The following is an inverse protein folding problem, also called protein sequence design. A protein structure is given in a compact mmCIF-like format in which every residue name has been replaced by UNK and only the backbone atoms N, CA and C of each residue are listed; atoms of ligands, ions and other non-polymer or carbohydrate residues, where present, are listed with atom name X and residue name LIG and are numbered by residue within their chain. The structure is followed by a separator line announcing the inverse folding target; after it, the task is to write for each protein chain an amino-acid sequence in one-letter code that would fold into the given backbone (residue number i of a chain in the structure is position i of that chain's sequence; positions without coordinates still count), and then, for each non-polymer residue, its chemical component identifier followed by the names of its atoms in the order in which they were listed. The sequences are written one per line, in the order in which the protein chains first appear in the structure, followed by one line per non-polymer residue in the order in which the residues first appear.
data_IF_621951784483
#
_entry.id   IF_621951784483
#
_cell.length_a   1.000
_cell.length_b   1.000
_cell.length_c   1.000
_cell.angle_alpha   90.00
_cell.angle_beta   90.00
_cell.angle_gamma   90.00
#
_symmetry.space_group_name_H-M   'P 1'
#
loop_
_entity.id
_entity.type
_entity.pdbx_description
1 polymer ?
#
# COMPACT_ATOMS: atom_id res chain seq x y z
N UNK A 1 12.65 9.27 15.29
CA UNK A 1 12.36 8.71 14.00
C UNK A 1 12.59 6.85 14.35
N UNK A 2 11.15 6.53 14.34
CA UNK A 2 11.02 4.87 14.47
C UNK A 2 11.59 4.41 13.34
N UNK A 3 12.05 3.21 13.19
CA UNK A 3 12.93 2.14 11.76
C UNK A 3 11.88 2.35 10.57
N UNK A 4 10.63 2.01 11.23
CA UNK A 4 9.31 2.02 10.50
C UNK A 4 9.08 3.21 9.56
N UNK A 5 8.95 4.00 10.38
CA UNK A 5 8.90 5.91 10.01
C UNK A 5 10.00 6.01 8.42
N UNK A 6 11.16 5.81 8.83
CA UNK A 6 12.24 6.19 7.90
C UNK A 6 12.03 5.01 6.91
N UNK A 7 12.01 3.77 6.89
CA UNK A 7 11.54 2.30 5.64
C UNK A 7 10.21 3.34 5.66
N UNK A 8 9.08 3.62 5.56
CA UNK A 8 8.02 4.02 5.07
C UNK A 8 8.24 5.73 3.97
N UNK A 9 9.01 6.18 4.33
CA UNK A 9 9.65 7.78 3.89
C UNK A 9 10.05 7.13 2.82
N UNK A 10 11.37 6.42 2.54
CA UNK A 10 12.16 5.92 1.71
C UNK A 10 11.08 4.74 0.77
N UNK A 11 10.74 3.93 1.21
CA UNK A 11 9.98 3.40 0.14
C UNK A 11 8.65 4.73 -0.82
N UNK A 12 8.08 5.48 -0.11
CA UNK A 12 7.39 6.65 -1.04
C UNK A 12 8.26 7.34 -1.76
N UNK A 13 9.50 7.51 -1.59
CA UNK A 13 10.63 8.19 -2.00
C UNK A 13 10.86 7.15 -3.73
N UNK A 14 10.71 5.89 -3.31
CA UNK A 14 10.84 5.28 -4.49
C UNK A 14 9.91 5.07 -4.92
N UNK A 15 8.73 4.91 -4.65
CA UNK A 15 7.85 5.16 -5.28
C UNK A 15 6.87 6.34 -6.28
N UNK A 16 7.49 7.58 -5.33
CA UNK A 16 7.70 8.86 -6.39
C UNK A 16 8.58 8.71 -7.63
N UNK A 17 9.64 8.19 -7.65
CA UNK A 17 10.58 7.57 -8.63
C UNK A 17 10.16 6.98 -9.31
N UNK A 18 9.31 6.45 -9.34
CA UNK A 18 8.92 5.04 -10.31
C UNK A 18 9.63 3.72 -9.71
N UNK A 19 10.27 3.88 -9.05
CA UNK A 19 11.34 2.40 -8.77
C UNK A 19 10.21 1.77 -7.96
N UNK A 20 9.03 1.15 -8.64
CA UNK A 20 8.15 0.20 -8.09
C UNK A 20 8.76 -1.03 -7.31
N UNK A 21 9.55 -1.55 -7.92
CA UNK A 21 10.40 -3.26 -7.53
C UNK A 21 11.13 -3.06 -6.00
N UNK A 22 11.65 -1.37 -6.16
CA UNK A 22 12.49 -0.76 -4.64
C UNK A 22 11.26 -0.41 -3.24
N UNK A 23 10.37 0.28 -3.73
CA UNK A 23 9.12 0.72 -3.04
C UNK A 23 8.79 -0.60 -2.46
N UNK A 24 8.20 -1.45 -3.31
CA UNK A 24 7.65 -3.17 -2.87
C UNK A 24 8.20 -3.38 -1.60
N UNK A 25 9.50 -3.84 -2.39
CA UNK A 25 10.56 -4.95 -1.48
C UNK A 25 9.93 -3.64 0.05
N UNK A 26 10.29 -2.26 0.07
CA UNK A 26 10.53 -1.60 1.43
C UNK A 26 9.21 -1.30 1.81
N UNK A 27 7.95 -1.53 1.33
CA UNK A 27 6.75 -1.67 1.93
C UNK A 27 6.45 -3.24 2.64
N UNK A 28 7.26 -4.23 1.95
CA UNK A 28 6.85 -5.88 2.49
C UNK A 28 7.71 -5.87 3.69
N UNK A 29 9.06 -5.40 3.62
CA UNK A 29 9.65 -5.16 4.49
C UNK A 29 8.74 -4.91 6.46
N UNK A 30 8.00 -3.49 6.09
CA UNK A 30 7.50 -2.72 7.17
C UNK A 30 6.75 -3.87 7.67
N UNK A 31 5.09 -4.62 6.75
CA UNK A 31 4.60 -5.44 6.81
C UNK A 31 5.52 -6.78 7.41
N UNK A 32 6.58 -7.19 7.15
CA UNK A 32 7.08 -8.27 8.23
C UNK A 32 7.49 -7.76 9.73
N UNK A 33 7.62 -6.39 9.78
CA UNK A 33 7.92 -6.01 11.39
C UNK A 33 6.21 -5.79 11.87
N UNK A 34 5.50 -5.16 11.52
CA UNK A 34 4.02 -4.65 11.64
C UNK A 34 3.06 -5.21 10.27
N UNK A 35 2.47 -6.62 10.44
CA UNK A 35 1.55 -6.76 9.73
C UNK A 35 0.17 -6.37 8.75
N UNK A 36 -0.32 -5.23 10.44
CA UNK A 36 -1.22 -4.63 10.33
C UNK A 36 -0.94 -2.73 10.03
N UNK A 37 0.32 -2.59 9.68
CA UNK A 37 0.43 -1.39 9.18
C UNK A 37 -0.11 -0.42 7.81
N UNK A 38 -1.06 0.00 8.61
CA UNK A 38 -2.14 1.15 7.19
C UNK A 38 -1.55 1.63 6.28
N UNK A 39 0.03 2.03 6.71
CA UNK A 39 0.62 3.20 5.79
C UNK A 39 1.10 1.93 4.73
N UNK A 40 1.29 1.53 4.88
CA UNK A 40 2.21 0.32 4.12
C UNK A 40 0.93 -0.64 2.93
N UNK A 41 0.50 -1.33 3.97
CA UNK A 41 -0.77 -1.95 3.36
C UNK A 41 -1.10 -1.02 1.90
N UNK A 42 -1.85 0.18 2.34
CA UNK A 42 -2.48 1.17 1.91
C UNK A 42 -1.50 2.04 0.21
N UNK A 43 -0.29 1.82 0.61
CA UNK A 43 0.72 1.99 -0.36
C UNK A 43 1.02 0.98 -1.45
N UNK A 44 0.96 -0.59 -1.14
CA UNK A 44 1.29 -1.48 -1.70
C UNK A 44 -0.04 -1.36 -2.80
N UNK A 45 -1.38 -1.44 -2.05
CA UNK A 45 -2.31 -1.27 -3.23
C UNK A 45 -2.08 -0.06 -3.92
N UNK A 46 -2.20 0.90 -4.04
CA UNK A 46 -1.73 2.12 -4.76
C UNK A 46 -0.41 1.50 -5.74
N UNK A 47 0.55 0.92 -5.31
CA UNK A 47 1.28 0.31 -6.74
C UNK A 47 1.18 -0.66 -7.20
N UNK A 48 0.12 -1.58 -6.73
CA UNK A 48 -0.31 -2.46 -7.62
C UNK A 48 -1.38 -1.90 -8.69
N UNK A 49 -1.83 -1.30 -8.00
CA UNK A 49 -3.16 -0.55 -9.10
C UNK A 49 -2.15 0.32 -10.24
N UNK A 50 -0.99 0.93 -9.77
CA UNK A 50 -0.22 1.74 -11.07
C UNK A 50 0.48 0.52 -11.74
N UNK A 51 0.89 -0.79 -11.48
CA UNK A 51 1.45 -1.25 -11.77
C UNK A 51 0.59 -2.45 -13.01
N UNK A 52 -1.26 -1.73 -12.78
CA UNK A 52 -1.98 -2.98 -13.37
C UNK A 52 -2.24 -4.30 -12.55
N UNK A 53 -1.85 -4.32 -11.91
CA UNK A 53 -1.60 -5.86 -10.63
C UNK A 53 -3.26 -5.61 -10.13
N UNK A 54 -4.87 -5.48 -11.18
CA UNK A 54 -5.96 -4.86 -10.15
C UNK A 54 -6.23 -5.63 -9.15
N UNK A 55 -6.09 -6.72 -9.48
CA UNK A 55 -6.00 -8.24 -8.24
C UNK A 55 -5.35 -7.90 -6.90
N UNK A 56 -3.95 -7.75 -7.36
CA UNK A 56 -3.05 -7.37 -5.99
C UNK A 56 -3.94 -5.97 -5.24
N UNK A 57 -4.04 -5.52 -5.96
CA UNK A 57 -4.55 -3.85 -5.28
C UNK A 57 -5.72 -4.14 -4.48
N UNK A 58 -6.53 -4.78 -5.38
CA UNK A 58 -7.76 -5.09 -4.33
C UNK A 58 -7.40 -5.92 -3.33
N UNK A 59 -6.72 -6.83 -2.99
CA UNK A 59 -6.13 -7.20 -1.69
C UNK A 59 -5.75 -6.51 -0.44
N UNK A 60 -4.87 -5.82 -1.05
CA UNK A 60 -4.30 -4.59 -0.17
C UNK A 60 -5.16 -3.80 0.36
N UNK A 61 -6.01 -3.10 -0.44
CA UNK A 61 -7.25 -2.28 0.04
C UNK A 61 -8.16 -2.41 1.19
N UNK A 62 -8.47 -4.11 0.40
CA UNK A 62 -9.55 -5.05 1.13
C UNK A 62 -8.78 -5.12 2.72
N UNK A 63 -7.46 -5.37 2.60
CA UNK A 63 -6.93 -5.83 3.74
C UNK A 63 -7.12 -4.69 5.14
N UNK A 64 -6.48 -3.21 4.02
CA UNK A 64 -6.82 -1.78 4.82
C UNK A 64 -8.29 -1.44 5.70
N UNK A 65 -9.74 -2.13 5.08
CA UNK A 65 -11.15 -2.02 5.31
C UNK A 65 -11.00 -2.66 6.38
N UNK A 66 -10.40 -4.19 6.32
CA UNK A 66 -10.59 -5.19 7.65
C UNK A 66 -9.91 -4.66 8.70
N UNK A 67 -8.94 -3.86 8.96
CA UNK A 67 -8.18 -3.32 9.98
C UNK A 67 -8.82 -1.87 10.41
N UNK A 68 -9.08 -1.02 9.32
CA UNK A 68 -9.97 0.52 9.68
C UNK A 68 -11.18 0.74 8.32
N UNK A 69 -11.93 -0.03 9.09
CA UNK A 69 -13.11 -0.09 8.46
C UNK A 69 -13.70 1.30 8.06
N UNK A 70 -13.52 2.61 8.19
CA UNK A 70 -13.54 3.77 8.04
C UNK A 70 -12.33 4.47 7.40
N UNK A 71 -12.03 3.66 6.69
CA UNK A 71 -10.83 4.61 5.69
C UNK A 71 -11.22 4.22 4.31
N UNK A 72 -11.46 6.10 4.18
CA UNK A 72 -12.20 6.18 3.08
C UNK A 72 -11.59 6.33 1.82
N UNK A 73 -9.90 6.53 2.33
CA UNK A 73 -9.65 6.21 0.56
C UNK A 73 -8.99 5.24 0.18
N UNK A 74 -9.22 4.02 0.71
CA UNK A 74 -9.10 2.70 0.52
C UNK A 74 -10.61 2.39 0.08
N UNK A 75 -11.64 2.79 0.66
CA UNK A 75 -12.99 2.50 0.01
C UNK A 75 -13.18 2.91 -1.70
N UNK A 76 -12.66 4.47 -1.84
CA UNK A 76 -12.63 4.94 -2.75
C UNK A 76 -11.73 4.12 -3.74
N UNK A 77 -10.55 3.90 -3.84
CA UNK A 77 -9.73 3.12 -4.23
C UNK A 77 -10.30 1.80 -4.51
N UNK A 78 -10.85 1.34 -3.75
CA UNK A 78 -11.96 -0.11 -4.02
C UNK A 78 -12.91 -0.02 -4.91
N UNK A 79 -14.08 1.24 -4.68
CA UNK A 79 -14.82 1.11 -5.29
C UNK A 79 -14.70 1.79 -6.93
N UNK A 80 -13.34 2.42 -7.42
CA UNK A 80 -12.72 2.59 -8.84
C UNK A 80 -12.70 1.54 -9.00
N UNK A 81 -11.68 0.34 -8.67
CA UNK A 81 -11.01 -0.72 -9.48
C UNK A 81 -12.89 -2.02 -9.47
N UNK A 82 -13.46 -1.70 -8.87
CA UNK A 82 -14.71 -2.52 -9.21
C UNK A 82 -15.71 -2.33 -10.59
N UNK A 83 -15.44 -0.75 -11.17
CA UNK A 83 -16.30 -0.09 -12.56
C UNK A 83 -14.83 -0.57 -13.59
N UNK A 84 -14.15 -1.13 -13.44
CA UNK A 84 -12.95 -1.52 -14.64
C UNK A 84 -13.46 -3.07 -15.22
#
# INVERSE_FOLDING_TARGET
MNDIEILLEKAKVYFLSQNYNEAEKLFLKILEIEPDNLDALYHLGVLKEVIHDIEGARKYFERVLEIDPENKEARERLDKLAEI
#
